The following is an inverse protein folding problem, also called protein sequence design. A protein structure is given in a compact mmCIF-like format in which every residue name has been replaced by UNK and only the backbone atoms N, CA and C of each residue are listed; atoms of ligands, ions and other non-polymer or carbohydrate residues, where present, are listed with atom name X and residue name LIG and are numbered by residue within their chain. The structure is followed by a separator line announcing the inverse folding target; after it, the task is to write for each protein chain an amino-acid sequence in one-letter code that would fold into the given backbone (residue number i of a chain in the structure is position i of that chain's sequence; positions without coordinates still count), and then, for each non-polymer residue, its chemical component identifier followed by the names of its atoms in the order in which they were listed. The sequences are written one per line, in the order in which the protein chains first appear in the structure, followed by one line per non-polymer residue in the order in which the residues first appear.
data_IF_340089122723
#
_entry.id   IF_340089122723
#
_cell.length_a   1.000
_cell.length_b   1.000
_cell.length_c   1.000
_cell.angle_alpha   90.00
_cell.angle_beta   90.00
_cell.angle_gamma   90.00
#
_symmetry.space_group_name_H-M   'P 1'
#
loop_
_entity.id
_entity.type
_entity.pdbx_description
1 polymer ?
#
# COMPACT_ATOMS: atom_id res chain seq x y z
N UNK A 1 -8.31 -13.49 -32.94
CA UNK A 1 -7.08 -12.80 -32.89
C UNK A 1 -7.45 -11.14 -31.86
N UNK A 2 -9.05 -10.90 -31.52
CA UNK A 2 -9.76 -10.02 -30.67
C UNK A 2 -9.06 -10.58 -29.74
N UNK A 3 -9.41 -12.17 -28.88
CA UNK A 3 -9.08 -12.58 -27.58
C UNK A 3 -7.77 -12.51 -27.23
N UNK A 4 -6.37 -12.53 -27.83
CA UNK A 4 -5.02 -12.34 -27.35
C UNK A 4 -4.92 -11.06 -27.36
N UNK A 5 -5.68 -10.50 -27.75
CA UNK A 5 -5.57 -8.77 -27.20
C UNK A 5 -5.73 -8.62 -26.27
N UNK A 6 -7.13 -8.92 -25.65
CA UNK A 6 -7.49 -8.46 -24.51
C UNK A 6 -6.66 -9.49 -23.75
N UNK A 7 -6.49 -10.76 -23.61
CA UNK A 7 -5.59 -11.57 -22.55
C UNK A 7 -4.20 -10.57 -22.23
N UNK A 8 -3.42 -10.41 -23.56
CA UNK A 8 -2.24 -8.93 -23.10
C UNK A 8 -2.34 -7.79 -22.48
N UNK A 9 -3.84 -7.38 -23.04
CA UNK A 9 -4.02 -6.70 -22.01
C UNK A 9 -4.44 -6.53 -20.55
N UNK A 10 -4.81 -7.63 -20.47
CA UNK A 10 -5.25 -7.84 -18.82
C UNK A 10 -3.91 -8.15 -18.08
N UNK A 11 -2.88 -8.71 -18.50
CA UNK A 11 -1.67 -8.99 -18.14
C UNK A 11 -1.05 -7.45 -17.82
N UNK A 12 -0.45 -6.82 -18.95
CA UNK A 12 -0.03 -5.61 -19.10
C UNK A 12 -1.10 -4.72 -17.61
N UNK A 13 -2.03 -4.52 -17.66
CA UNK A 13 -2.97 -3.97 -17.13
C UNK A 13 -2.98 -4.20 -15.21
N UNK A 14 -2.75 -5.36 -14.88
CA UNK A 14 -2.82 -5.97 -13.75
C UNK A 14 -1.07 -5.76 -13.10
N UNK A 15 -0.24 -6.02 -14.35
CA UNK A 15 1.46 -5.35 -13.92
C UNK A 15 1.16 -3.83 -13.53
N UNK A 16 0.34 -2.94 -14.24
CA UNK A 16 0.16 -1.36 -13.74
C UNK A 16 -0.37 -1.35 -12.63
N UNK A 17 -1.46 -2.09 -12.59
CA UNK A 17 -2.39 -1.78 -11.12
C UNK A 17 -1.23 -2.25 -9.91
N UNK A 18 -0.54 -3.16 -9.85
CA UNK A 18 0.59 -3.28 -8.70
C UNK A 18 1.37 -2.38 -8.51
N UNK A 19 1.75 -1.53 -9.18
CA UNK A 19 2.87 -0.23 -9.13
C UNK A 19 2.41 1.06 -7.57
N UNK A 20 1.31 0.93 -7.71
CA UNK A 20 0.56 1.18 -6.66
C UNK A 20 1.07 1.15 -5.40
N UNK A 21 1.43 -0.48 -5.46
CA UNK A 21 1.63 -1.07 -3.82
C UNK A 21 3.28 -0.63 -3.42
N UNK A 22 4.17 -0.04 -4.26
CA UNK A 22 5.17 0.87 -4.28
C UNK A 22 4.65 1.75 -3.53
N UNK A 23 3.94 2.78 -3.54
CA UNK A 23 3.58 4.01 -3.05
C UNK A 23 3.29 3.36 -1.18
N UNK A 24 2.39 2.30 -0.81
CA UNK A 24 2.38 2.09 0.35
C UNK A 24 4.10 1.59 1.09
N UNK A 25 4.70 1.42 0.93
CA UNK A 25 6.08 1.11 1.13
C UNK A 25 6.45 1.91 1.80
N UNK A 26 6.66 3.13 1.05
CA UNK A 26 7.37 4.32 1.28
C UNK A 26 7.13 4.87 2.20
N UNK A 27 5.07 5.16 2.48
CA UNK A 27 4.36 5.14 3.40
C UNK A 27 4.95 5.19 4.83
N UNK A 28 4.62 4.04 4.92
CA UNK A 28 5.06 2.51 6.03
C UNK A 28 6.50 3.57 6.61
N UNK A 29 7.39 3.69 5.44
CA UNK A 29 9.14 3.38 6.13
C UNK A 29 8.62 5.03 6.65
N UNK A 30 8.30 6.14 6.29
CA UNK A 30 7.57 7.34 6.69
C UNK A 30 6.84 7.51 8.01
N UNK A 31 5.78 6.50 7.99
CA UNK A 31 5.12 6.36 9.33
C UNK A 31 5.90 5.64 10.66
N UNK A 32 6.44 4.69 10.23
CA UNK A 32 7.60 4.48 11.38
C UNK A 32 8.84 4.99 11.61
N UNK A 33 9.38 5.55 10.58
CA UNK A 33 10.81 6.39 10.54
C UNK A 33 10.22 7.51 11.72
N UNK A 34 9.47 8.26 11.52
CA UNK A 34 8.50 9.38 12.35
C UNK A 34 8.20 8.65 13.57
N UNK A 35 8.00 7.56 13.77
CA UNK A 35 7.87 7.29 15.33
C UNK A 35 8.96 7.05 15.61
N UNK A 36 9.77 6.41 15.63
CA UNK A 36 11.57 6.47 16.26
C UNK A 36 11.97 7.89 16.51
N UNK A 37 11.89 8.85 15.80
CA UNK A 37 12.29 9.68 15.65
C UNK A 37 11.16 10.44 17.23
N UNK A 38 10.10 10.68 16.89
CA UNK A 38 9.30 10.70 18.09
C UNK A 38 9.82 9.87 19.54
N UNK A 39 10.20 8.87 19.56
CA UNK A 39 10.02 8.37 20.42
C UNK A 39 11.42 8.81 21.25
N UNK A 40 12.26 9.15 20.27
CA UNK A 40 13.84 9.43 20.95
C UNK A 40 13.65 11.34 22.02
N UNK A 41 12.57 11.79 20.61
CA UNK A 41 12.57 12.91 21.62
C UNK A 41 11.40 13.33 22.73
N UNK A 42 10.36 12.33 23.05
CA UNK A 42 9.50 12.09 23.94
C UNK A 42 8.91 10.97 24.44
N UNK A 43 10.18 10.17 25.13
CA UNK A 43 9.63 8.98 25.61
C UNK A 43 8.25 8.26 26.73
N UNK A 44 7.91 9.84 26.90
CA UNK A 44 6.39 9.90 27.83
C UNK A 44 5.24 9.65 26.69
N UNK A 45 5.30 9.90 25.54
CA UNK A 45 3.84 10.32 24.63
C UNK A 45 4.40 8.63 23.74
N UNK A 46 4.95 7.68 24.00
CA UNK A 46 5.08 6.58 23.41
C UNK A 46 4.26 5.93 23.10
N UNK A 47 2.90 5.83 23.66
CA UNK A 47 1.64 5.06 23.54
C UNK A 47 0.51 5.99 22.93
N UNK A 48 0.53 7.08 23.09
CA UNK A 48 -0.14 7.81 22.27
C UNK A 48 0.46 7.70 20.87
N UNK A 49 1.83 8.03 20.89
CA UNK A 49 2.52 8.12 19.24
C UNK A 49 2.13 7.04 18.21
N UNK A 50 2.05 5.43 19.13
CA UNK A 50 2.43 4.05 18.86
C UNK A 50 0.95 3.99 18.24
N UNK A 51 -0.44 4.79 18.82
CA UNK A 51 -1.93 4.49 18.32
C UNK A 51 -1.89 5.24 16.79
N UNK A 52 -0.99 6.67 16.84
CA UNK A 52 -1.13 7.15 15.60
C UNK A 52 -0.44 6.90 14.92
N UNK A 53 0.53 6.09 14.49
CA UNK A 53 1.30 5.23 13.83
C UNK A 53 1.06 4.19 13.61
N UNK A 54 0.04 3.25 13.99
CA UNK A 54 -0.76 2.08 14.08
C UNK A 54 -2.04 2.97 12.89
N UNK A 55 -2.76 3.86 13.40
CA UNK A 55 -3.43 4.39 12.34
C UNK A 55 -3.00 4.51 10.98
N UNK A 56 -1.91 5.65 10.97
CA UNK A 56 -1.20 5.91 9.42
C UNK A 56 -0.81 4.52 8.93
N UNK A 57 -0.60 3.59 9.95
CA UNK A 57 -0.07 2.07 9.11
C UNK A 57 -1.25 2.04 8.57
N UNK A 58 -1.98 1.72 8.84
CA UNK A 58 -3.37 0.85 8.89
C UNK A 58 -4.00 1.47 7.51
N UNK A 59 -4.05 2.69 7.54
CA UNK A 59 -4.36 3.69 6.09
C UNK A 59 -3.29 3.70 4.78
N UNK A 60 -2.14 3.63 5.32
CA UNK A 60 -1.53 3.34 4.08
C UNK A 60 -1.08 1.58 3.43
N UNK A 61 -1.62 1.05 4.20
CA UNK A 61 -1.78 -0.57 4.13
C UNK A 61 -3.12 -0.57 3.11
N UNK A 62 -4.86 0.06 3.88
CA UNK A 62 -5.66 -0.39 2.73
C UNK A 62 -5.33 0.25 1.09
N UNK A 63 -4.76 1.54 0.74
CA UNK A 63 -4.64 1.68 -0.38
C UNK A 63 -3.66 0.96 -0.82
N UNK A 64 -2.89 0.22 -0.49
CA UNK A 64 -1.70 -1.07 -1.10
C UNK A 64 -2.72 -2.14 -1.27
N UNK A 65 -4.02 -2.69 -0.54
CA UNK A 65 -4.79 -3.26 -0.45
C UNK A 65 -5.93 -3.38 -2.06
N UNK A 66 -6.36 -1.88 -1.87
CA UNK A 66 -7.30 -1.89 -2.97
C UNK A 66 -6.25 -1.79 -4.34
N UNK A 67 -5.15 -1.67 -4.71
CA UNK A 67 -4.31 -1.84 -5.48
C UNK A 67 -4.11 -2.96 -5.79
N UNK A 68 -4.13 -3.81 -5.10
CA UNK A 68 -3.78 -5.43 -5.12
C UNK A 68 -5.05 -5.92 -5.11
N UNK A 69 -6.11 -5.64 -4.68
CA UNK A 69 -7.53 -5.73 -4.84
C UNK A 69 -7.99 -5.81 -6.81
N UNK A 70 -7.40 -4.08 -7.76
CA UNK A 70 -7.64 -4.59 -8.65
C UNK A 70 -7.37 -4.82 -9.63
N UNK A 71 -5.79 -5.40 -9.13
CA UNK A 71 -5.06 -6.49 -9.92
C UNK A 71 -5.58 -7.78 -9.62
N UNK A 72 -5.91 -8.41 -8.98
CA UNK A 72 -6.83 -9.43 -8.87
C UNK A 72 -7.90 -9.29 -9.89
N UNK A 73 -8.90 -8.29 -9.93
CA UNK A 73 -10.05 -8.44 -10.57
C UNK A 73 -9.53 -8.10 -11.91
N UNK A 74 -8.49 -7.34 -11.94
CA UNK A 74 -8.32 -7.86 -14.01
C UNK A 74 -7.57 -9.13 -14.39
N UNK A 75 -6.75 -9.56 -13.02
CA UNK A 75 -6.17 -11.20 -13.73
C UNK A 75 -7.63 -11.92 -13.56
N UNK A 76 -8.53 -11.90 -13.17
CA UNK A 76 -9.64 -12.87 -12.40
C UNK A 76 -11.16 -12.89 -12.04
N UNK A 77 -11.28 -11.71 -12.21
CA UNK A 77 -12.80 -11.35 -11.87
C UNK A 77 -13.30 -10.28 -13.73
N UNK A 78 -13.03 -10.31 -14.27
CA UNK A 78 -12.46 -10.01 -15.70
C UNK A 78 -12.26 -10.94 -16.46
#
# INVERSE_FOLDING_TARGET
MRDNLTFCAKLIGAGAATIGVAGRGAGIGTVFGNLIIGYARNPKLKQQLFTYAILGFAISEAMGLFCLMMAFLILYGI
#
